data_IF_642530370161
#
_entry.id   IF_642530370161
#
_cell.length_a   1.000
_cell.length_b   1.000
_cell.length_c   1.000
_cell.angle_alpha   90.00
_cell.angle_beta   90.00
_cell.angle_gamma   90.00
#
_symmetry.space_group_name_H-M   'P 1'
#
loop_
_entity.id
_entity.type
_entity.pdbx_description
1 polymer ?
#
# COMPACT_ATOMS: atom_id res chain seq x y z
N UNK A 1 8.72 -0.31 -26.13
CA UNK A 1 7.58 -0.86 -25.31
C UNK A 1 8.36 -1.24 -24.17
N UNK A 2 7.60 -0.54 -23.11
CA UNK A 2 8.74 -0.88 -21.65
C UNK A 2 8.31 -2.79 -21.50
N UNK A 3 8.85 -3.42 -21.22
CA UNK A 3 8.77 -4.94 -21.01
C UNK A 3 7.46 -5.27 -19.92
N UNK A 4 6.61 -5.87 -20.53
CA UNK A 4 5.40 -6.65 -19.62
C UNK A 4 5.78 -7.42 -17.82
N UNK A 5 6.78 -7.74 -18.06
CA UNK A 5 7.25 -8.84 -17.15
C UNK A 5 7.83 -7.62 -15.97
N UNK A 6 8.87 -6.58 -16.31
CA UNK A 6 9.59 -5.53 -15.02
C UNK A 6 8.51 -4.61 -15.23
N UNK A 7 7.76 -4.43 -15.71
CA UNK A 7 6.11 -3.57 -15.33
C UNK A 7 5.62 -4.15 -13.90
N UNK A 8 5.24 -5.29 -14.22
CA UNK A 8 4.87 -5.95 -12.64
C UNK A 8 5.78 -6.50 -11.80
N UNK A 9 6.80 -6.75 -12.37
CA UNK A 9 7.84 -6.93 -10.88
C UNK A 9 8.09 -5.25 -10.67
N UNK A 10 8.09 -4.35 -11.00
CA UNK A 10 8.14 -2.82 -10.54
C UNK A 10 6.68 -2.58 -9.57
N UNK A 11 5.67 -3.63 -9.63
CA UNK A 11 4.48 -2.95 -9.07
C UNK A 11 4.40 -3.86 -8.13
N UNK A 12 4.98 -5.24 -7.89
CA UNK A 12 4.65 -6.15 -7.12
C UNK A 12 5.79 -6.07 -6.06
N UNK A 13 7.08 -5.63 -5.97
CA UNK A 13 8.31 -5.47 -5.15
C UNK A 13 8.15 -4.59 -4.22
N UNK A 14 7.72 -3.31 -4.96
CA UNK A 14 7.70 -2.07 -3.88
C UNK A 14 5.97 -1.89 -2.81
N UNK A 15 5.02 -2.89 -3.60
CA UNK A 15 3.89 -3.08 -3.29
C UNK A 15 4.14 -3.63 -1.33
N UNK A 16 4.83 -4.72 -1.52
CA UNK A 16 5.59 -5.42 -0.05
C UNK A 16 5.43 -4.36 1.22
N UNK A 17 6.77 -2.90 0.94
CA UNK A 17 6.67 -2.18 1.60
C UNK A 17 5.28 -0.95 1.47
N UNK A 18 4.17 -1.26 0.97
CA UNK A 18 3.05 -0.13 0.64
C UNK A 18 3.46 0.91 -0.02
N UNK A 19 4.28 0.28 -1.29
CA UNK A 19 4.69 1.12 -2.57
C UNK A 19 4.08 1.10 -3.67
N UNK A 20 2.83 1.72 -3.93
CA UNK A 20 2.04 0.94 -5.30
C UNK A 20 2.34 1.96 -6.01
N UNK A 21 2.05 1.93 -7.75
CA UNK A 21 1.97 2.58 -8.68
C UNK A 21 3.36 2.64 -9.64
N UNK A 22 4.80 2.03 -9.12
CA UNK A 22 5.73 2.41 -10.16
C UNK A 22 6.00 1.29 -11.18
N UNK A 23 5.14 0.27 -11.23
CA UNK A 23 4.77 -0.29 -12.32
C UNK A 23 3.92 0.55 -13.36
N UNK A 24 3.08 1.16 -12.83
CA UNK A 24 2.39 2.05 -13.74
C UNK A 24 2.71 3.11 -14.47
N UNK A 25 3.66 3.77 -13.48
CA UNK A 25 4.57 5.27 -13.66
C UNK A 25 5.68 4.52 -15.04
N UNK A 26 6.32 3.36 -14.81
CA UNK A 26 7.40 2.29 -16.06
C UNK A 26 6.16 1.88 -16.88
N UNK A 27 5.18 2.10 -16.93
CA UNK A 27 4.12 1.52 -18.05
C UNK A 27 3.46 3.43 -19.33
N UNK A 28 4.21 4.16 -18.62
CA UNK A 28 4.16 5.34 -19.12
C UNK A 28 2.49 6.15 -18.67
N UNK A 29 1.99 5.51 -17.73
CA UNK A 29 0.47 5.89 -17.02
C UNK A 29 0.78 6.90 -15.40
N UNK A 30 1.52 7.92 -15.38
CA UNK A 30 2.62 8.50 -14.69
C UNK A 30 1.42 9.08 -14.13
N UNK A 31 0.23 9.76 -14.24
CA UNK A 31 -1.08 9.88 -13.58
C UNK A 31 -1.26 8.82 -12.57
N UNK A 32 -1.63 8.07 -13.14
CA UNK A 32 -2.54 6.81 -12.21
C UNK A 32 -1.32 6.62 -11.37
N UNK A 33 -0.09 6.42 -11.76
CA UNK A 33 1.05 5.50 -11.15
C UNK A 33 0.96 6.25 -9.82
N UNK A 34 1.41 7.94 -10.05
CA UNK A 34 1.87 8.52 -8.78
C UNK A 34 -0.22 8.97 -7.50
N UNK A 35 -0.82 8.45 -8.31
CA UNK A 35 -1.95 8.91 -7.52
C UNK A 35 -1.94 7.46 -6.42
N UNK A 36 -1.41 5.98 -7.54
CA UNK A 36 -1.32 4.74 -6.54
C UNK A 36 -0.22 5.13 -5.73
N UNK A 37 0.91 5.60 -5.78
CA UNK A 37 2.25 5.93 -4.55
C UNK A 37 1.66 6.41 -3.67
N UNK A 38 1.17 7.62 -4.33
CA UNK A 38 0.71 8.77 -2.81
C UNK A 38 -0.09 8.07 -2.00
N UNK A 39 -1.45 7.78 -2.75
CA UNK A 39 -2.59 7.06 -2.11
C UNK A 39 -1.83 5.48 -1.18
N UNK A 40 -1.02 4.96 -1.56
CA UNK A 40 -0.71 3.60 -1.19
C UNK A 40 -0.11 4.35 0.40
N UNK A 41 1.01 5.15 0.29
CA UNK A 41 1.87 5.73 1.37
C UNK A 41 1.01 6.53 2.06
N UNK A 42 0.19 6.91 2.13
CA UNK A 42 -0.72 7.46 2.92
C UNK A 42 -1.93 6.65 3.51
N UNK A 43 -2.44 5.62 3.07
CA UNK A 43 -2.91 4.58 3.70
C UNK A 43 -1.94 3.50 4.58
N UNK A 44 -1.17 3.35 3.64
CA UNK A 44 0.01 1.88 4.44
C UNK A 44 0.33 2.73 5.49
N UNK A 45 1.28 3.97 5.15
CA UNK A 45 2.09 4.05 6.53
C UNK A 45 1.45 5.38 7.70
N UNK A 46 0.43 5.91 6.91
CA UNK A 46 -0.48 7.04 7.40
C UNK A 46 -1.72 6.29 8.60
N UNK A 47 -2.22 4.50 7.74
CA UNK A 47 -2.42 3.77 8.18
C UNK A 47 -1.51 3.44 10.14
N UNK A 48 -0.25 2.49 9.74
CA UNK A 48 0.32 2.32 10.74
C UNK A 48 0.81 3.55 11.87
N UNK A 49 0.77 4.91 11.17
CA UNK A 49 1.29 6.06 12.29
C UNK A 49 0.07 6.47 12.87
N UNK A 50 -1.04 6.23 12.28
CA UNK A 50 -2.24 6.69 13.11
C UNK A 50 -2.81 5.35 14.48
N UNK A 51 -2.73 4.41 14.00
CA UNK A 51 -2.77 3.46 14.96
C UNK A 51 -1.19 2.98 16.12
N UNK A 52 -0.56 3.39 16.14
CA UNK A 52 0.43 3.94 16.76
C UNK A 52 0.54 4.65 17.42
N UNK A 53 0.36 6.22 17.31
CA UNK A 53 -0.32 7.45 17.82
C UNK A 53 -1.34 7.27 18.67
N UNK A 54 -2.59 6.84 17.83
CA UNK A 54 -4.13 6.61 18.52
C UNK A 54 -4.03 5.78 19.71
N UNK A 55 -2.81 4.17 19.86
CA UNK A 55 -3.04 3.34 20.50
C UNK A 55 -1.73 3.68 22.03
N UNK A 56 -0.70 4.47 21.59
CA UNK A 56 -0.22 5.27 22.39
C UNK A 56 -0.88 5.87 23.67
N UNK A 57 -1.57 7.09 22.48
CA UNK A 57 -2.60 8.35 23.52
C UNK A 57 -3.40 7.10 24.18
N UNK A 58 -4.02 6.15 24.25
CA UNK A 58 -5.49 5.39 23.82
C UNK A 58 -4.49 4.82 25.94
N UNK A 59 -3.45 3.96 25.63
CA UNK A 59 -2.20 3.69 26.65
C UNK A 59 -2.41 4.43 27.55
N UNK A 60 -2.09 5.61 27.49
CA UNK A 60 -1.83 6.61 28.58
C UNK A 60 -3.06 6.96 29.27
N UNK A 61 -4.23 6.89 28.72
CA UNK A 61 -5.26 7.58 29.45
C UNK A 61 -5.95 6.40 30.18
N UNK A 62 -5.48 5.43 29.89
CA UNK A 62 -6.15 4.30 30.15
C UNK A 62 -5.50 3.33 30.84
N UNK A 63 -4.41 3.76 31.43
CA UNK A 63 -2.94 3.27 32.20
C UNK A 63 -3.33 2.28 31.93
N UNK A 64 -2.48 1.90 30.89
CA UNK A 64 -2.34 0.14 30.10
C UNK A 64 -3.13 -0.59 29.40
N UNK A 65 -4.41 -0.28 29.27
CA UNK A 65 -5.74 -0.77 28.79
C UNK A 65 -5.57 -0.83 26.96
N UNK A 66 -5.22 0.80 26.90
CA UNK A 66 -5.13 0.53 25.78
C UNK A 66 -4.03 0.10 24.59
N UNK A 67 -3.14 -1.11 25.44
CA UNK A 67 -1.84 -1.97 24.63
C UNK A 67 -2.83 -2.89 24.04
N UNK A 68 -4.03 -3.23 24.24
CA UNK A 68 -4.95 -4.12 23.41
C UNK A 68 -5.30 -3.39 22.13
N UNK A 69 -5.71 -2.09 21.72
CA UNK A 69 -5.68 -1.55 20.37
C UNK A 69 -4.02 -1.71 19.40
N UNK A 70 -3.15 -2.13 19.84
CA UNK A 70 -2.09 -2.75 18.91
C UNK A 70 -1.93 -3.40 18.14
N UNK A 71 -3.24 -4.82 18.58
CA UNK A 71 -3.59 -5.58 17.57
C UNK A 71 -4.29 -5.16 16.07
N UNK A 72 -4.75 -3.94 15.98
CA UNK A 72 -5.35 -4.01 15.05
C UNK A 72 -4.28 -3.23 14.47
N UNK A 73 -3.12 -3.25 14.41
CA UNK A 73 -1.97 -3.40 13.70
C UNK A 73 -1.92 -4.53 12.64
N UNK A 74 -2.40 -5.70 12.80
CA UNK A 74 -2.32 -6.66 12.08
C UNK A 74 -3.32 -6.56 10.88
N UNK A 75 -4.16 -5.84 11.03
CA UNK A 75 -4.92 -5.76 10.11
C UNK A 75 -4.67 -4.72 8.73
N UNK A 76 -3.65 -3.83 9.00
CA UNK A 76 -2.73 -2.96 7.76
C UNK A 76 -2.05 -4.18 6.67
N UNK A 77 -1.61 -5.42 7.12
CA UNK A 77 -0.76 -5.82 5.69
C UNK A 77 -1.67 -6.78 5.22
N UNK A 78 -2.98 -6.99 6.02
CA UNK A 78 -4.09 -7.76 5.11
C UNK A 78 -4.66 -6.35 4.13
N UNK A 79 -5.22 -5.24 3.99
CA UNK A 79 -5.12 -4.37 3.43
C UNK A 79 -4.20 -3.85 2.26
N UNK A 80 -3.00 -4.10 3.27
CA UNK A 80 -1.87 -3.60 1.85
C UNK A 80 -1.71 -4.88 1.00
N UNK A 81 -1.67 -6.18 1.36
CA UNK A 81 -1.90 -7.67 0.10
C UNK A 81 -3.05 -7.07 -0.80
N UNK A 82 -4.15 -6.93 -0.17
CA UNK A 82 -5.00 -6.63 -1.70
C UNK A 82 -5.05 -5.49 -2.44
N UNK A 83 -4.80 -4.52 -1.44
CA UNK A 83 -4.14 -3.37 -2.16
C UNK A 83 -3.08 -3.66 -3.70
N UNK A 84 -2.41 -4.35 -3.25
CA UNK A 84 -1.26 -5.07 -4.12
C UNK A 84 -1.87 -6.38 -5.16
N UNK A 85 -2.33 -6.58 -4.68
CA UNK A 85 -3.02 -7.74 -5.75
C UNK A 85 -4.05 -6.81 -6.55
N UNK A 86 -4.88 -5.74 -6.27
CA UNK A 86 -5.72 -4.88 -6.91
C UNK A 86 -5.03 -4.36 -8.60
N UNK A 87 -3.97 -3.75 -7.74
CA UNK A 87 -3.49 -2.74 -8.77
C UNK A 87 -2.19 -3.68 -10.16
N UNK A 88 -2.16 -5.09 -9.34
CA UNK A 88 -1.04 -5.54 -10.55
C UNK A 88 -2.18 -6.19 -11.48
N UNK A 89 -3.64 -6.99 -11.17
CA UNK A 89 -4.20 -6.88 -11.54
C UNK A 89 -4.62 -6.29 -12.77
N UNK A 90 -5.05 -5.04 -12.23
CA UNK A 90 -4.81 -4.00 -13.04
C UNK A 90 -4.34 -3.33 -14.41
N UNK A 91 -2.91 -3.56 -13.69
CA UNK A 91 -2.01 -3.33 -14.70
C UNK A 91 -1.47 -4.29 -15.46
N UNK A 92 -1.67 -5.56 -15.03
CA UNK A 92 -1.89 -6.97 -15.99
C UNK A 92 -2.63 -7.18 -17.27
N UNK A 93 -4.37 -5.91 -17.11
CA UNK A 93 -5.05 -6.12 -17.75
C UNK A 93 -5.02 -5.22 -18.52
N UNK A 94 -4.03 -4.06 -18.63
CA UNK A 94 -4.21 -2.92 -19.13
C UNK A 94 -2.78 -3.27 -20.10
N UNK A 95 -1.44 -3.50 -19.76
CA UNK A 95 -0.73 -3.95 -20.59
C UNK A 95 -0.75 -5.24 -21.20
N UNK A 96 -2.15 -6.21 -21.04
CA UNK A 96 -2.57 -7.36 -22.01
C UNK A 96 -3.56 -6.57 -22.87
N UNK A 97 -4.40 -5.53 -23.18
CA UNK A 97 -4.73 -4.35 -24.24
C UNK A 97 -3.96 -3.86 -25.47
N UNK A 98 -3.25 -3.73 -25.01
CA UNK A 98 -1.79 -2.93 -25.52
C UNK A 98 -0.89 -3.45 -25.97
#
# INVERSE_FOLDING_TARGET
MPNKGTALVLEVLPAIFGLFGIGWIYAGRTTTGVILLVSGVLLVWGGYAFIILGSTALTAITFGLGSLSYCLVCGVPFIQLLAAAASTLLLNSELSRQ
#
